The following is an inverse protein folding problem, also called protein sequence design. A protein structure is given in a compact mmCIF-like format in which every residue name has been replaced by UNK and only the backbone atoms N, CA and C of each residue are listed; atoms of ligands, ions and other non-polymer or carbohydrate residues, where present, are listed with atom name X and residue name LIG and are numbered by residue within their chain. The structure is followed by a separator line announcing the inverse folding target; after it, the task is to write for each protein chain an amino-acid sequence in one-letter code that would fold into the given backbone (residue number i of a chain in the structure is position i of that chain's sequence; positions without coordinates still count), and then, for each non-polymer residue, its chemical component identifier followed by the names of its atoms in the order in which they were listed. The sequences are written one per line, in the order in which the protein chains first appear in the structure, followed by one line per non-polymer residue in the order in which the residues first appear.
data_IF_140475375446
#
_entry.id   IF_140475375446
#
_cell.length_a   1.000
_cell.length_b   1.000
_cell.length_c   1.000
_cell.angle_alpha   90.00
_cell.angle_beta   90.00
_cell.angle_gamma   90.00
#
_symmetry.space_group_name_H-M   'P 1'
#
loop_
_entity.id
_entity.type
_entity.pdbx_description
1 polymer ?
#
# COMPACT_ATOMS: atom_id res chain seq x y z
N UNK A 1 13.41 12.66 37.12
CA UNK A 1 12.14 13.52 36.72
C UNK A 1 11.43 13.21 36.47
N UNK A 2 9.73 13.17 35.98
CA UNK A 2 8.94 12.27 35.32
C UNK A 2 9.00 12.18 34.17
N UNK A 3 9.26 10.72 33.67
CA UNK A 3 9.01 11.04 31.88
C UNK A 3 7.91 10.92 31.62
N UNK A 4 7.70 11.94 31.01
CA UNK A 4 6.62 12.46 29.61
C UNK A 4 6.48 11.32 29.52
N UNK A 5 5.17 10.43 29.65
CA UNK A 5 4.84 9.40 28.32
C UNK A 5 5.37 10.03 26.90
N UNK A 6 5.74 8.61 26.13
CA UNK A 6 5.92 8.92 24.84
C UNK A 6 5.22 7.39 24.05
N UNK A 7 3.85 7.65 23.77
CA UNK A 7 3.15 7.15 22.77
C UNK A 7 4.28 5.98 21.50
N UNK A 8 4.24 4.78 21.69
CA UNK A 8 4.34 4.19 20.36
C UNK A 8 3.97 3.72 19.63
N UNK A 9 3.51 3.89 18.68
CA UNK A 9 2.61 2.68 17.39
C UNK A 9 3.47 2.02 16.70
N UNK A 10 2.68 0.91 16.03
CA UNK A 10 3.32 -0.07 14.89
C UNK A 10 2.53 0.58 13.45
N UNK A 11 3.41 0.92 12.54
CA UNK A 11 2.32 1.22 11.37
C UNK A 11 1.99 -0.05 10.83
N UNK A 12 0.69 -0.30 11.42
CA UNK A 12 -0.59 -1.21 11.30
C UNK A 12 -1.93 -0.60 10.60
N UNK A 13 -2.25 -0.19 9.55
CA UNK A 13 -3.59 -0.48 9.05
C UNK A 13 -3.93 1.19 9.14
N UNK A 14 -5.23 1.45 8.90
CA UNK A 14 -5.84 2.64 9.02
C UNK A 14 -6.03 2.59 10.90
N UNK A 15 -6.51 2.05 11.55
CA UNK A 15 -6.77 1.76 13.06
C UNK A 15 -6.14 3.00 13.96
N UNK A 16 -4.83 3.59 13.41
CA UNK A 16 -4.46 4.70 14.44
C UNK A 16 -4.21 5.89 13.88
N UNK A 17 -5.37 6.34 12.81
CA UNK A 17 -5.31 7.55 12.36
C UNK A 17 -6.35 8.33 13.39
N UNK A 18 -7.50 8.11 13.87
CA UNK A 18 -8.03 8.58 15.06
C UNK A 18 -7.21 8.88 16.58
N UNK A 19 -6.47 8.18 16.65
CA UNK A 19 -5.27 8.33 17.85
C UNK A 19 -4.64 9.53 17.96
N UNK A 20 -3.63 9.33 16.30
CA UNK A 20 -2.75 9.77 15.89
C UNK A 20 -3.55 11.50 15.87
N UNK A 21 -4.30 11.64 15.16
CA UNK A 21 -5.30 12.91 15.94
C UNK A 21 -5.38 13.60 16.69
N UNK A 22 -5.88 12.86 17.53
CA UNK A 22 -6.26 13.05 19.38
C UNK A 22 -4.64 13.39 19.63
N UNK A 23 -3.42 12.93 19.41
CA UNK A 23 -2.47 13.43 19.79
C UNK A 23 -2.04 14.74 19.04
N UNK A 24 -2.09 15.18 18.36
CA UNK A 24 -1.70 15.45 17.08
C UNK A 24 -2.57 17.10 17.96
N UNK A 25 -3.58 16.83 17.64
CA UNK A 25 -4.46 17.68 18.66
C UNK A 25 -4.03 18.43 20.29
N UNK A 26 -3.66 17.41 21.00
CA UNK A 26 -3.08 18.14 21.91
C UNK A 26 -1.83 18.00 22.02
N UNK A 27 -0.66 18.34 20.62
CA UNK A 27 0.97 18.44 20.61
C UNK A 27 1.58 17.37 21.79
N UNK A 28 1.19 16.18 21.57
CA UNK A 28 1.90 15.09 22.19
C UNK A 28 2.79 14.64 21.36
N UNK A 29 3.79 14.47 20.97
CA UNK A 29 4.66 13.89 20.34
C UNK A 29 4.87 12.29 20.98
N UNK A 30 4.39 11.37 18.97
CA UNK A 30 4.56 9.91 19.44
C UNK A 30 5.16 9.50 18.23
N UNK A 31 6.04 8.26 18.41
CA UNK A 31 6.58 7.61 17.36
C UNK A 31 5.95 6.13 16.60
N UNK A 32 6.39 6.67 15.87
CA UNK A 32 5.76 5.26 14.86
C UNK A 32 6.94 4.30 14.11
N UNK A 33 6.65 2.77 14.59
CA UNK A 33 7.21 2.18 14.24
C UNK A 33 7.44 1.82 13.02
N UNK A 34 7.77 0.94 12.31
CA UNK A 34 7.60 0.09 10.69
C UNK A 34 7.96 -1.47 11.51
N UNK A 35 6.50 -1.79 10.96
CA UNK A 35 6.07 -3.13 11.65
C UNK A 35 6.72 -4.09 11.30
N UNK A 36 8.28 -4.08 10.14
CA UNK A 36 9.48 -4.93 10.00
C UNK A 36 9.75 -4.96 10.95
N UNK A 37 10.35 -4.22 11.68
CA UNK A 37 11.21 -4.06 12.74
C UNK A 37 11.20 -5.24 13.86
N UNK A 38 9.98 -4.90 14.87
CA UNK A 38 9.82 -5.62 15.71
C UNK A 38 8.90 -7.20 14.96
N UNK A 39 8.73 -7.22 13.59
CA UNK A 39 7.97 -8.67 12.94
C UNK A 39 9.61 -9.33 12.98
N UNK A 40 10.61 -8.77 12.62
CA UNK A 40 12.11 -9.61 12.51
C UNK A 40 12.73 -9.99 13.61
N UNK A 41 12.63 -9.41 14.71
CA UNK A 41 13.12 -8.94 16.27
C UNK A 41 12.20 -10.03 16.42
N UNK A 42 11.32 -10.56 16.53
CA UNK A 42 10.30 -11.56 17.19
C UNK A 42 10.17 -12.99 16.45
N UNK A 43 11.51 -12.98 15.09
CA UNK A 43 11.40 -14.12 14.61
C UNK A 43 12.47 -15.36 15.12
N UNK A 44 13.29 -14.55 16.16
CA UNK A 44 13.97 -15.52 16.95
C UNK A 44 13.74 -16.31 17.81
N UNK A 45 12.39 -16.70 17.98
CA UNK A 45 11.67 -16.96 19.08
C UNK A 45 10.73 -18.30 18.96
N UNK A 46 11.45 -19.66 19.32
CA UNK A 46 10.43 -20.82 18.96
C UNK A 46 9.04 -21.02 19.53
N UNK A 47 8.12 -19.94 18.53
CA UNK A 47 6.53 -20.09 18.63
C UNK A 47 6.15 -19.30 20.24
N UNK A 48 5.67 -18.10 19.57
CA UNK A 48 5.75 -17.35 20.98
C UNK A 48 4.13 -16.93 20.83
N UNK A 49 3.02 -17.23 21.86
CA UNK A 49 1.83 -17.21 21.60
C UNK A 49 1.78 -14.69 22.05
N UNK A 50 1.69 -14.57 20.47
CA UNK A 50 1.35 -13.03 20.67
C UNK A 50 0.06 -13.09 22.00
N UNK A 51 0.35 -11.61 22.39
CA UNK A 51 -0.99 -10.95 23.33
C UNK A 51 -0.33 -9.91 23.07
N UNK A 52 -1.27 -8.80 23.64
CA UNK A 52 -1.30 -7.52 23.30
C UNK A 52 -0.14 -6.65 24.19
N UNK A 53 -0.19 -7.47 25.62
CA UNK A 53 0.93 -7.10 26.61
C UNK A 53 2.07 -8.09 26.14
N UNK A 54 2.33 -8.39 25.49
CA UNK A 54 3.83 -9.17 25.32
C UNK A 54 4.30 -8.12 24.01
N UNK A 55 3.33 -7.44 22.99
CA UNK A 55 3.60 -6.89 22.10
C UNK A 55 3.90 -5.74 22.10
N UNK A 56 3.41 -5.03 23.21
CA UNK A 56 3.44 -3.47 23.83
C UNK A 56 5.05 -3.43 24.60
N UNK A 57 5.01 -4.49 25.36
CA UNK A 57 6.58 -4.38 25.75
C UNK A 57 7.26 -4.68 25.39
N UNK A 58 8.02 -5.52 23.87
CA UNK A 58 8.80 -5.16 23.27
C UNK A 58 8.15 -4.59 22.26
N UNK A 59 7.23 -3.63 21.68
CA UNK A 59 7.38 -2.21 21.26
C UNK A 59 8.65 -1.54 21.89
N UNK A 60 8.28 -1.24 23.35
CA UNK A 60 8.84 -0.28 24.50
C UNK A 60 10.59 -0.47 24.46
N UNK A 61 10.71 -2.22 24.65
CA UNK A 61 11.99 -2.36 24.86
C UNK A 61 12.50 -1.93 23.19
N UNK A 62 11.79 -2.02 22.04
CA UNK A 62 12.55 -1.43 20.77
C UNK A 62 12.87 -0.01 20.65
N UNK A 63 11.78 0.95 21.27
CA UNK A 63 11.82 2.19 21.57
C UNK A 63 13.36 2.22 22.19
N UNK A 64 13.89 1.88 23.20
CA UNK A 64 14.98 1.89 23.67
C UNK A 64 16.43 1.68 23.16
N UNK A 65 15.95 0.35 22.71
CA UNK A 65 17.20 0.36 21.73
C UNK A 65 17.76 1.00 20.42
N UNK A 66 16.90 1.20 19.73
CA UNK A 66 16.82 2.00 18.61
C UNK A 66 16.59 3.40 18.23
N UNK A 67 17.49 4.02 17.96
CA UNK A 67 17.01 5.44 17.43
C UNK A 67 15.76 5.57 16.39
N UNK A 68 14.86 5.54 17.01
CA UNK A 68 13.77 5.85 16.52
C UNK A 68 13.13 7.28 16.31
N UNK A 69 13.30 7.91 14.86
CA UNK A 69 12.20 9.09 14.45
C UNK A 69 10.78 9.20 15.34
N UNK A 70 10.81 10.77 15.48
CA UNK A 70 9.58 10.81 15.99
C UNK A 70 8.58 10.97 14.50
N UNK A 71 7.22 10.59 14.98
CA UNK A 71 6.54 10.54 13.64
C UNK A 71 6.58 12.33 13.34
N UNK A 72 7.03 11.89 11.33
CA UNK A 72 6.44 13.39 10.90
C UNK A 72 5.46 12.69 10.22
N UNK A 73 4.37 13.94 9.97
CA UNK A 73 3.28 13.53 9.05
C UNK A 73 3.71 14.06 7.59
N UNK A 74 3.15 13.06 7.10
CA UNK A 74 3.46 13.35 5.50
C UNK A 74 3.04 15.13 5.11
N UNK A 75 3.84 15.10 4.17
CA UNK A 75 3.44 16.91 4.16
C UNK A 75 2.44 16.20 3.10
N UNK A 76 1.44 17.79 2.76
CA UNK A 76 0.60 18.18 1.49
C UNK A 76 1.08 17.37 -0.17
N UNK A 77 1.87 17.61 -0.01
CA UNK A 77 3.25 17.47 -1.21
C UNK A 77 3.55 15.96 -1.50
N UNK A 78 3.64 15.42 -0.57
CA UNK A 78 3.84 13.84 -0.42
C UNK A 78 2.44 13.14 -0.63
N UNK A 79 1.40 13.37 0.08
CA UNK A 79 0.30 12.77 -0.61
C UNK A 79 -0.30 13.11 -2.00
N UNK A 80 -0.01 14.40 -2.45
CA UNK A 80 -0.36 14.86 -3.44
C UNK A 80 0.54 13.67 -4.80
N UNK A 81 2.16 13.75 -4.33
CA UNK A 81 2.64 12.71 -5.42
C UNK A 81 2.50 11.68 -5.48
N UNK A 82 1.99 10.50 -3.95
CA UNK A 82 1.22 9.23 -4.19
C UNK A 82 -0.08 9.27 -4.64
N UNK A 83 -0.92 10.46 -5.08
CA UNK A 83 -2.24 10.47 -5.43
C UNK A 83 -1.67 10.10 -7.14
N UNK A 84 -0.74 11.34 -7.53
CA UNK A 84 -0.29 11.51 -8.83
C UNK A 84 0.48 10.32 -9.28
N UNK A 85 1.14 9.28 -8.13
CA UNK A 85 1.80 7.87 -8.90
C UNK A 85 0.61 7.14 -9.28
N UNK A 86 -0.47 7.33 -8.24
CA UNK A 86 -1.32 6.18 -8.40
C UNK A 86 -2.18 6.00 -9.69
N UNK A 87 -2.60 7.46 -10.12
CA UNK A 87 -3.30 7.97 -10.98
C UNK A 87 -2.31 7.73 -12.32
N UNK A 88 -1.30 7.83 -12.39
CA UNK A 88 -0.74 7.48 -13.72
C UNK A 88 -0.06 6.21 -13.67
N UNK A 89 -0.41 4.74 -13.04
CA UNK A 89 -0.44 3.72 -12.80
C UNK A 89 -1.94 3.45 -13.33
N UNK A 90 -3.22 3.66 -12.45
CA UNK A 90 -4.23 3.83 -13.33
C UNK A 90 -4.31 4.00 -15.12
N UNK A 91 -3.89 5.19 -15.21
CA UNK A 91 -4.16 5.64 -16.87
C UNK A 91 -2.91 4.16 -17.80
N UNK A 92 -1.71 4.47 -17.04
CA UNK A 92 -0.87 3.22 -18.23
C UNK A 92 -1.93 2.13 -17.93
N UNK A 93 -2.49 1.34 -17.00
CA UNK A 93 -3.39 0.02 -16.91
C UNK A 93 -4.40 0.21 -17.99
N UNK A 94 -5.28 1.33 -18.25
CA UNK A 94 -6.04 1.29 -18.97
C UNK A 94 -5.66 1.37 -20.36
N UNK A 95 -4.83 2.48 -20.46
CA UNK A 95 -3.86 2.62 -22.18
C UNK A 95 -3.58 1.45 -22.63
N UNK A 96 -3.15 0.53 -21.73
CA UNK A 96 -2.54 -1.36 -22.31
C UNK A 96 -3.47 -1.67 -22.60
N UNK A 97 -4.99 -1.44 -21.53
CA UNK A 97 -6.13 -2.41 -22.24
C UNK A 97 -6.88 -1.85 -23.09
N UNK A 98 -7.22 -0.98 -23.27
CA UNK A 98 -7.33 -0.15 -24.90
C UNK A 98 -6.56 -0.69 -25.71
N UNK A 99 -4.92 -0.40 -25.86
CA UNK A 99 -4.44 -1.22 -27.12
C UNK A 99 -4.54 -2.75 -27.78
N UNK A 100 -4.76 -3.17 -26.07
CA UNK A 100 -4.82 -4.86 -26.50
C UNK A 100 -6.24 -5.33 -27.06
N UNK A 101 -7.36 -4.14 -26.49
CA UNK A 101 -8.84 -4.62 -27.34
C UNK A 101 -8.86 -3.75 -28.84
N UNK A 102 -8.23 -2.71 -28.87
CA UNK A 102 -8.23 -2.05 -30.24
C UNK A 102 -7.79 -3.50 -31.29
N UNK A 103 -6.38 -4.04 -30.75
CA UNK A 103 -5.74 -4.76 -31.61
C UNK A 103 -6.20 -6.08 -31.89
N UNK A 104 -7.15 -6.82 -30.94
CA UNK A 104 -8.20 -7.15 -30.89
C UNK A 104 -9.10 -7.35 -32.04
N UNK A 105 -10.12 -6.37 -31.45
CA UNK A 105 -11.32 -6.10 -32.89
C UNK A 105 -10.62 -5.69 -34.17
N UNK A 106 -9.35 -5.37 -34.91
CA UNK A 106 -8.42 -5.23 -35.65
C UNK A 106 -8.42 -6.57 -36.56
N UNK A 107 -8.06 -8.11 -35.45
CA UNK A 107 -7.92 -8.90 -36.25
C UNK A 107 -9.01 -9.63 -36.55
N UNK A 108 -10.44 -9.47 -35.22
CA UNK A 108 -11.61 -10.14 -35.55
C UNK A 108 -11.99 -9.67 -36.73
N UNK A 109 -12.14 -7.99 -36.79
CA UNK A 109 -12.35 -7.48 -38.02
C UNK A 109 -12.09 -8.14 -39.48
N UNK A 110 -10.79 -8.15 -39.60
CA UNK A 110 -10.09 -8.65 -40.61
C UNK A 110 -10.27 -10.21 -41.04
N UNK A 111 -10.53 -11.02 -39.96
CA UNK A 111 -11.15 -12.34 -40.52
C UNK A 111 -12.48 -12.47 -40.98
N UNK A 112 -13.12 -12.10 -40.29
CA UNK A 112 -14.51 -11.77 -41.29
C UNK A 112 -14.62 -11.28 -42.07
N UNK A 113 -13.98 -9.78 -42.73
CA UNK A 113 -13.62 -9.69 -44.31
C UNK A 113 -13.27 -10.81 -44.95
N UNK A 114 -12.69 -11.50 -44.43
CA UNK A 114 -11.80 -12.81 -45.26
C UNK A 114 -12.77 -14.08 -45.22
N UNK A 115 -13.43 -14.39 -44.26
CA UNK A 115 -14.46 -15.54 -44.19
C UNK A 115 -15.57 -15.01 -45.14
N UNK A 116 -15.95 -13.87 -45.07
CA UNK A 116 -17.60 -13.15 -45.56
C UNK A 116 -16.99 -13.24 -47.14
N UNK A 117 -15.75 -13.31 -47.64
CA UNK A 117 -15.01 -13.09 -48.89
C UNK A 117 -15.00 -14.48 -49.52
N UNK A 118 -14.58 -15.37 -49.06
CA UNK A 118 -14.56 -16.95 -49.68
C UNK A 118 -15.86 -17.36 -49.77
N UNK A 119 -17.35 -17.26 -48.41
CA UNK A 119 -18.15 -17.79 -48.38
C UNK A 119 -19.08 -17.32 -49.47
N UNK A 120 -18.49 -16.04 -49.87
CA UNK A 120 -19.63 -14.99 -51.34
C UNK A 120 -18.36 -16.52 -52.17
N UNK A 121 -17.14 -16.75 -52.41
CA UNK A 121 -16.79 -16.81 -53.57
C UNK A 121 -17.32 -18.41 -53.88
N UNK A 122 -17.20 -19.65 -52.64
CA UNK A 122 -18.40 -20.34 -52.71
C UNK A 122 -19.63 -20.82 -52.71
N UNK A 123 -20.73 -19.83 -53.16
CA UNK A 123 -21.73 -19.57 -53.14
C UNK A 123 -21.74 -19.36 -54.80
N UNK A 124 -20.76 -18.92 -55.33
CA UNK A 124 -21.46 -18.64 -56.67
C UNK A 124 -20.39 -19.47 -57.87
N UNK A 125 -20.66 -21.19 -56.93
CA UNK A 125 -20.01 -22.27 -57.47
C UNK A 125 -21.09 -23.28 -57.97
#
# INVERSE_FOLDING_TARGET
MPVSPRPSFESTGHYHEPVHQFLDDHAITYYVINPVVPYEANKTGLRKVKTDKIDAYHLGELYYKEDLEAFQKKTEQYLDLRQLTRQHSALTDRYVEINYSSKLQSIIFSRNIVMSSVIFVASYR
#
